data_IF_024144404125
#
_entry.id   IF_024144404125
#
_cell.length_a   1.000
_cell.length_b   1.000
_cell.length_c   1.000
_cell.angle_alpha   90.00
_cell.angle_beta   90.00
_cell.angle_gamma   90.00
#
_symmetry.space_group_name_H-M   'P 1'
#
loop_
_entity.id
_entity.type
_entity.pdbx_description
1 polymer ?
#
# COMPACT_ATOMS: atom_id res chain seq x y z
N UNK A 1 11.83 -25.20 -24.01
CA UNK A 1 10.05 -25.01 -23.94
C UNK A 1 9.34 -25.20 -24.85
N UNK A 2 8.03 -25.48 -24.68
CA UNK A 2 7.26 -25.85 -25.87
C UNK A 2 6.48 -24.60 -25.24
N UNK A 3 6.29 -23.71 -26.88
CA UNK A 3 5.41 -22.49 -26.63
C UNK A 3 4.04 -22.56 -26.29
N UNK A 4 3.67 -21.83 -25.38
CA UNK A 4 2.09 -21.49 -24.77
C UNK A 4 1.42 -21.11 -26.08
N UNK A 5 0.14 -21.68 -26.07
CA UNK A 5 -0.97 -21.19 -27.20
C UNK A 5 -2.16 -20.35 -26.36
N UNK A 6 -2.59 -19.28 -26.81
CA UNK A 6 -4.05 -18.84 -26.34
C UNK A 6 -4.88 -18.08 -27.38
N UNK A 7 -5.43 -17.64 -26.61
CA UNK A 7 -6.85 -17.20 -27.69
C UNK A 7 -7.79 -16.11 -26.47
N UNK A 8 -8.20 -15.46 -27.13
CA UNK A 8 -9.27 -13.83 -26.45
C UNK A 8 -10.71 -14.59 -26.56
N UNK A 9 -11.46 -14.13 -25.79
CA UNK A 9 -12.87 -14.50 -25.83
C UNK A 9 -13.69 -13.68 -25.19
N UNK A 10 -14.28 -13.01 -26.15
CA UNK A 10 -15.29 -12.00 -25.11
C UNK A 10 -16.97 -12.16 -25.71
N UNK A 11 -18.00 -12.33 -24.40
CA UNK A 11 -19.04 -12.65 -24.45
C UNK A 11 -19.15 -14.52 -24.96
N UNK A 12 -19.59 -14.60 -26.20
CA UNK A 12 -19.47 -15.95 -26.87
C UNK A 12 -18.95 -15.96 -28.05
N UNK A 13 -17.84 -15.59 -28.24
CA UNK A 13 -17.45 -15.41 -29.59
C UNK A 13 -15.76 -15.21 -29.01
N UNK A 14 -15.08 -16.13 -29.25
CA UNK A 14 -14.12 -17.36 -29.84
C UNK A 14 -13.11 -16.69 -30.51
N UNK A 15 -11.38 -15.76 -30.44
CA UNK A 15 -11.22 -15.19 -31.53
C UNK A 15 -9.90 -16.39 -31.81
N UNK A 16 -8.81 -16.33 -32.23
CA UNK A 16 -7.88 -17.22 -33.37
C UNK A 16 -6.90 -17.76 -31.96
N UNK A 17 -6.26 -19.15 -31.92
CA UNK A 17 -5.39 -19.35 -31.26
C UNK A 17 -4.11 -19.02 -31.74
N UNK A 18 -3.09 -18.09 -30.70
CA UNK A 18 -1.71 -17.87 -31.36
C UNK A 18 -0.88 -18.56 -29.87
N UNK A 19 0.40 -18.46 -30.61
CA UNK A 19 1.18 -18.33 -29.40
C UNK A 19 1.54 -17.53 -28.59
N UNK A 20 1.98 -17.57 -27.14
CA UNK A 20 2.69 -16.40 -26.19
C UNK A 20 3.99 -16.45 -26.33
N UNK A 21 4.22 -15.14 -27.02
CA UNK A 21 6.13 -14.87 -27.32
C UNK A 21 6.34 -14.19 -25.57
N UNK A 22 6.10 -13.89 -25.07
CA UNK A 22 6.21 -13.32 -23.90
C UNK A 22 4.89 -13.43 -22.27
N UNK A 23 5.89 -12.88 -21.40
CA UNK A 23 4.70 -12.87 -20.44
C UNK A 23 5.29 -14.48 -19.34
N UNK A 24 4.62 -14.79 -18.32
CA UNK A 24 5.13 -15.77 -17.55
C UNK A 24 2.98 -16.12 -17.10
N UNK A 25 3.09 -17.24 -17.10
CA UNK A 25 1.61 -17.88 -16.97
C UNK A 25 1.06 -17.85 -15.28
N UNK A 26 0.03 -16.98 -15.27
CA UNK A 26 -0.67 -16.52 -13.74
C UNK A 26 -1.14 -18.02 -13.40
N UNK A 27 -0.60 -18.41 -11.85
CA UNK A 27 -1.07 -19.61 -11.70
C UNK A 27 0.10 -20.93 -11.93
N UNK A 28 1.00 -20.81 -12.18
CA UNK A 28 2.51 -21.45 -12.33
C UNK A 28 2.83 -21.30 -11.43
N UNK A 29 3.53 -22.09 -10.82
CA UNK A 29 4.19 -22.35 -9.44
C UNK A 29 5.82 -21.07 -9.78
N UNK A 30 6.34 -21.13 -10.36
CA UNK A 30 7.35 -20.82 -11.10
C UNK A 30 7.61 -19.62 -11.59
N UNK A 31 6.16 -18.71 -12.08
CA UNK A 31 6.12 -18.13 -12.67
C UNK A 31 6.17 -16.27 -11.46
N UNK A 32 5.80 -16.44 -10.40
CA UNK A 32 6.24 -15.52 -9.55
C UNK A 32 7.58 -15.26 -9.88
N UNK A 33 8.26 -16.73 -9.26
CA UNK A 33 9.76 -15.84 -9.21
C UNK A 33 10.28 -15.90 -10.53
N UNK A 34 10.43 -15.86 -11.76
CA UNK A 34 10.76 -15.21 -12.72
C UNK A 34 10.17 -14.30 -13.13
N UNK A 35 8.67 -13.86 -12.52
CA UNK A 35 8.75 -12.59 -12.73
C UNK A 35 9.70 -11.37 -11.58
N UNK A 36 9.91 -11.96 -10.65
CA UNK A 36 10.84 -11.18 -9.22
C UNK A 36 12.37 -11.12 -10.21
N UNK A 37 12.82 -11.91 -10.69
CA UNK A 37 14.43 -12.03 -11.31
C UNK A 37 14.26 -10.56 -12.07
N UNK A 38 13.27 -10.52 -12.91
CA UNK A 38 13.54 -9.38 -14.15
C UNK A 38 13.10 -8.29 -13.44
N UNK A 39 12.05 -8.18 -12.45
CA UNK A 39 11.51 -6.97 -11.60
C UNK A 39 13.22 -6.61 -10.40
N UNK A 40 14.09 -7.76 -10.47
CA UNK A 40 15.21 -7.29 -9.67
C UNK A 40 16.28 -6.01 -10.26
N UNK A 41 15.97 -5.87 -11.68
CA UNK A 41 16.42 -4.93 -12.28
C UNK A 41 16.32 -3.22 -12.25
N UNK A 42 15.54 -3.04 -11.38
CA UNK A 42 14.91 -1.73 -11.07
C UNK A 42 16.29 -1.13 -10.49
N UNK A 43 16.36 0.06 -10.75
CA UNK A 43 17.36 1.06 -9.69
C UNK A 43 17.47 1.04 -8.60
N UNK A 44 18.34 1.18 -7.98
CA UNK A 44 18.53 1.57 -6.41
C UNK A 44 18.36 2.71 -6.46
N UNK A 45 16.81 3.38 -5.57
CA UNK A 45 17.13 4.62 -4.86
C UNK A 45 18.38 5.66 -4.75
N UNK A 46 18.35 6.84 -5.35
CA UNK A 46 19.68 8.09 -4.67
C UNK A 46 19.30 7.92 -3.49
N UNK A 47 20.73 7.98 -2.62
CA UNK A 47 20.83 8.00 -1.25
C UNK A 47 21.73 9.58 -1.37
N UNK A 48 20.83 10.59 -0.21
CA UNK A 48 22.02 11.73 -0.04
C UNK A 48 22.01 11.90 1.25
N UNK A 49 22.68 13.05 1.82
CA UNK A 49 22.87 13.74 3.07
C UNK A 49 21.49 14.37 3.23
N UNK A 50 20.32 14.53 2.50
CA UNK A 50 19.73 15.64 2.50
C UNK A 50 18.33 15.03 2.24
N UNK A 51 18.32 13.75 1.62
CA UNK A 51 17.26 12.57 0.95
C UNK A 51 17.53 12.00 1.47
N UNK A 52 16.64 10.87 1.94
CA UNK A 52 16.84 9.35 2.12
C UNK A 52 15.30 8.99 0.92
N UNK A 53 15.40 8.16 0.28
CA UNK A 53 14.85 7.34 -0.68
C UNK A 53 14.14 5.80 -0.22
N UNK A 54 13.64 5.22 0.21
CA UNK A 54 12.96 4.39 0.46
C UNK A 54 11.92 3.77 -0.80
N UNK A 55 12.40 2.47 -1.40
CA UNK A 55 11.91 1.71 -2.76
C UNK A 55 11.33 0.38 -1.77
N UNK A 56 10.01 0.55 -1.90
CA UNK A 56 9.59 -0.74 -1.66
C UNK A 56 8.68 -1.61 -3.02
N UNK A 57 9.24 -2.88 -3.15
CA UNK A 57 8.23 -3.37 -4.13
C UNK A 57 7.49 -4.98 -3.74
N UNK A 58 6.09 -4.93 -4.26
CA UNK A 58 5.69 -5.80 -4.12
C UNK A 58 5.27 -6.37 -5.07
N UNK A 59 5.34 -7.55 -5.88
CA UNK A 59 5.53 -7.73 -7.28
C UNK A 59 5.84 -7.14 -8.29
N UNK A 60 4.38 -6.54 -8.87
CA UNK A 60 4.21 -5.32 -9.82
C UNK A 60 3.78 -3.97 -9.12
N UNK A 61 3.93 -3.85 -7.82
CA UNK A 61 3.40 -2.34 -7.04
C UNK A 61 4.65 -2.42 -6.81
N UNK A 62 5.25 -1.28 -6.92
CA UNK A 62 5.83 0.21 -6.63
C UNK A 62 5.96 1.15 -6.23
N UNK A 63 6.50 1.43 -5.01
CA UNK A 63 6.37 2.20 -4.03
C UNK A 63 7.08 2.79 -3.38
N UNK A 64 7.63 4.40 -3.89
CA UNK A 64 8.87 5.15 -3.31
C UNK A 64 8.92 6.32 -2.53
N UNK A 65 9.39 6.17 -1.17
CA UNK A 65 8.84 7.21 -0.15
C UNK A 65 10.43 8.09 0.05
N UNK A 66 10.04 9.34 -0.07
CA UNK A 66 11.02 10.41 -0.45
C UNK A 66 10.80 11.07 0.99
N UNK A 67 11.81 10.73 2.21
CA UNK A 67 11.73 11.69 3.19
C UNK A 67 13.38 12.68 2.80
N UNK A 68 12.45 14.27 2.97
CA UNK A 68 13.87 14.92 2.86
C UNK A 68 13.61 15.95 4.13
N UNK A 69 14.84 16.15 4.35
CA UNK A 69 15.23 17.11 5.67
C UNK A 69 15.66 18.20 4.49
N UNK A 70 14.05 19.29 5.10
CA UNK A 70 14.40 20.43 4.69
C UNK A 70 15.61 21.18 5.76
N UNK A 71 17.07 21.78 5.71
CA UNK A 71 17.80 22.85 6.25
C UNK A 71 17.23 23.75 5.54
N UNK A 72 16.73 25.06 5.91
CA UNK A 72 16.95 25.73 6.87
C UNK A 72 15.53 26.87 7.10
N UNK A 73 15.53 27.73 8.37
CA UNK A 73 16.43 28.12 9.00
C UNK A 73 15.62 28.30 10.73
N UNK A 74 16.20 28.17 11.79
CA UNK A 74 15.70 28.14 12.94
C UNK A 74 16.62 29.08 13.73
N UNK A 75 15.55 30.42 13.61
CA UNK A 75 15.97 31.87 14.61
C UNK A 75 16.35 31.70 16.22
N UNK A 76 17.33 32.16 16.93
CA UNK A 76 17.41 32.05 17.61
C UNK A 76 16.25 32.32 18.73
N UNK A 77 15.03 32.89 18.69
CA UNK A 77 13.95 32.58 19.14
C UNK A 77 13.46 31.52 19.31
N UNK A 78 13.51 30.23 18.65
CA UNK A 78 13.54 28.97 18.83
C UNK A 78 14.22 28.00 19.44
N UNK A 79 15.31 28.37 20.19
CA UNK A 79 16.22 27.61 21.10
C UNK A 79 15.91 28.02 22.16
N UNK A 80 15.14 29.06 22.58
CA UNK A 80 14.97 29.90 23.82
C UNK A 80 13.43 28.99 24.51
N UNK A 81 12.37 28.93 23.32
CA UNK A 81 11.19 28.53 23.43
C UNK A 81 10.91 26.76 23.94
N UNK A 82 12.33 26.13 23.51
CA UNK A 82 12.80 24.82 23.75
C UNK A 82 12.73 24.16 25.62
N UNK A 83 12.35 25.48 26.19
CA UNK A 83 12.38 24.89 27.78
C UNK A 83 11.08 24.63 28.07
N UNK A 84 10.19 24.69 26.79
CA UNK A 84 8.07 24.64 27.61
C UNK A 84 8.11 22.91 26.69
N UNK A 85 8.77 22.55 26.37
CA UNK A 85 9.28 21.16 25.45
C UNK A 85 8.48 20.07 26.09
N UNK A 86 8.09 19.77 27.03
CA UNK A 86 6.94 18.23 27.27
C UNK A 86 5.86 18.33 26.61
N UNK A 87 4.66 19.39 26.50
CA UNK A 87 3.64 19.39 25.96
C UNK A 87 3.61 19.28 24.61
N UNK A 88 5.08 19.66 24.02
CA UNK A 88 5.23 19.86 22.28
C UNK A 88 5.12 18.16 21.63
N UNK A 89 5.74 17.56 22.21
CA UNK A 89 6.61 15.80 21.61
C UNK A 89 4.94 15.40 21.12
N UNK A 90 3.43 15.91 21.54
CA UNK A 90 1.86 15.05 20.87
C UNK A 90 2.44 15.66 19.61
N UNK A 91 2.58 17.24 19.28
CA UNK A 91 2.36 18.00 17.93
C UNK A 91 3.58 17.78 16.70
N UNK A 92 4.73 17.46 17.35
CA UNK A 92 5.77 16.65 16.38
C UNK A 92 5.18 15.99 15.38
N UNK A 93 4.15 15.12 15.14
CA UNK A 93 3.95 14.41 14.17
C UNK A 93 2.74 14.67 13.09
N UNK A 94 2.49 16.36 13.07
CA UNK A 94 1.51 17.10 12.34
C UNK A 94 2.31 18.28 11.11
N UNK A 95 3.58 18.28 11.32
CA UNK A 95 4.41 18.93 10.68
C UNK A 95 5.30 18.65 9.43
N UNK A 96 4.22 17.78 8.67
CA UNK A 96 5.15 17.84 7.37
C UNK A 96 4.80 19.06 6.64
N UNK A 97 5.78 19.66 6.03
CA UNK A 97 5.14 20.39 4.70
C UNK A 97 4.49 20.09 3.39
N UNK A 98 3.53 20.89 2.79
CA UNK A 98 3.50 20.34 1.63
C UNK A 98 4.33 20.47 0.57
N UNK A 99 4.76 18.73 0.14
CA UNK A 99 6.06 18.53 -0.72
C UNK A 99 5.63 19.56 -2.68
N UNK A 100 6.83 19.81 -2.48
CA UNK A 100 6.76 20.85 -4.31
C UNK A 100 6.08 19.54 -4.90
N UNK A 101 5.18 20.62 -5.89
CA UNK A 101 4.71 19.86 -7.02
C UNK A 101 5.98 18.88 -8.18
N UNK A 102 5.68 17.90 -7.88
CA UNK A 102 6.51 16.56 -8.97
C UNK A 102 5.70 16.85 -10.30
N UNK A 103 6.88 16.91 -11.29
CA UNK A 103 6.19 16.86 -12.90
C UNK A 103 7.40 15.74 -13.21
N UNK A 104 6.60 14.82 -13.80
CA UNK A 104 6.62 13.59 -14.73
C UNK A 104 6.14 14.14 -16.31
N UNK A 105 7.57 13.81 -17.01
CA UNK A 105 7.26 14.50 -18.45
C UNK A 105 6.44 15.82 -19.12
N UNK A 106 6.11 16.64 -17.98
CA UNK A 106 5.66 17.93 -18.25
C UNK A 106 4.06 18.06 -17.73
N UNK A 107 3.69 16.96 -17.01
CA UNK A 107 2.48 16.50 -16.72
C UNK A 107 2.30 16.36 -14.76
N UNK A 108 2.26 17.81 -14.41
CA UNK A 108 1.97 17.95 -12.28
C UNK A 108 1.46 16.52 -11.89
N UNK A 109 2.08 16.08 -11.49
CA UNK A 109 1.58 14.67 -10.24
C UNK A 109 0.64 15.56 -8.97
N UNK A 110 -0.37 14.56 -9.01
CA UNK A 110 -1.87 15.20 -8.07
C UNK A 110 -1.42 15.00 -6.67
N UNK A 111 -0.89 15.66 -6.06
CA UNK A 111 -0.82 15.85 -4.39
C UNK A 111 -2.01 14.95 -3.53
N UNK A 112 -1.91 14.46 -2.98
CA UNK A 112 -2.64 13.27 -2.13
C UNK A 112 -2.48 13.57 -0.94
N UNK A 113 -3.22 13.90 0.26
CA UNK A 113 -2.98 12.93 1.61
C UNK A 113 -3.51 12.11 2.34
N UNK A 114 -4.05 10.71 1.01
CA UNK A 114 -3.92 10.07 1.31
C UNK A 114 -4.09 9.03 0.18
N UNK A 115 -3.83 7.80 0.20
CA UNK A 115 -3.49 6.87 -0.54
C UNK A 115 -3.71 5.28 0.16
N UNK A 116 -3.68 4.65 -0.31
CA UNK A 116 -3.79 2.90 -0.16
C UNK A 116 -2.59 2.40 -0.85
N UNK A 117 -2.26 1.64 0.53
CA UNK A 117 -0.62 0.51 -0.32
C UNK A 117 -0.64 -1.13 1.20
N UNK A 118 -0.65 -1.57 0.18
CA UNK A 118 -0.97 -3.16 0.37
C UNK A 118 -1.93 -3.37 1.53
N UNK A 119 -3.47 -2.68 1.34
CA UNK A 119 -4.40 -2.94 2.36
C UNK A 119 -4.25 -2.07 3.90
N UNK A 120 -3.02 -1.13 4.10
CA UNK A 120 -2.95 -0.03 4.72
C UNK A 120 -4.25 1.32 4.20
N UNK A 121 -4.24 2.44 5.18
CA UNK A 121 -4.76 3.40 4.27
C UNK A 121 -3.78 4.37 4.71
N UNK A 122 -3.16 4.70 4.55
CA UNK A 122 -1.82 6.20 4.25
C UNK A 122 -2.50 7.30 4.51
N UNK A 123 -2.86 7.81 5.54
CA UNK A 123 -3.31 9.17 5.71
C UNK A 123 -1.92 10.19 6.49
N UNK A 124 -2.33 11.44 5.97
CA UNK A 124 -1.07 12.73 6.48
C UNK A 124 -1.14 13.03 8.26
N UNK A 125 -2.58 12.90 8.34
CA UNK A 125 -3.19 13.48 9.48
C UNK A 125 -3.79 11.67 10.04
N UNK A 126 -3.76 11.73 11.20
CA UNK A 126 -4.98 10.79 11.99
C UNK A 126 -4.61 9.24 11.21
N UNK A 127 -3.40 8.99 10.75
CA UNK A 127 -3.17 7.23 10.37
C UNK A 127 -4.13 6.18 10.78
N UNK A 128 -3.87 6.32 12.37
CA UNK A 128 -4.08 5.18 13.52
C UNK A 128 -6.02 5.36 13.05
N UNK A 129 -6.44 6.29 13.53
CA UNK A 129 -8.01 6.29 13.64
C UNK A 129 -8.63 5.57 12.15
N UNK A 130 -7.76 5.99 10.81
CA UNK A 130 -8.81 6.15 9.64
C UNK A 130 -7.89 4.28 9.65
N UNK A 131 -7.46 4.16 9.74
CA UNK A 131 -6.80 2.67 9.62
C UNK A 131 -7.79 1.97 10.48
N UNK A 132 -8.06 2.13 11.78
CA UNK A 132 -9.00 1.57 12.59
C UNK A 132 -10.38 1.25 12.20
N UNK A 133 -10.88 2.47 11.74
CA UNK A 133 -12.36 2.91 11.03
C UNK A 133 -12.24 2.18 9.99
N UNK A 134 -11.51 1.61 9.38
CA UNK A 134 -11.35 1.08 7.87
C UNK A 134 -11.45 -0.67 8.31
N UNK A 135 -10.77 -0.97 9.17
CA UNK A 135 -10.46 -2.23 9.23
C UNK A 135 -11.70 -2.89 10.37
N UNK A 136 -12.12 -1.78 11.08
CA UNK A 136 -13.58 -2.31 11.86
C UNK A 136 -14.71 -2.33 10.88
N UNK A 137 -14.63 -1.50 9.66
CA UNK A 137 -15.92 -1.31 8.85
C UNK A 137 -15.93 -2.84 8.12
N UNK A 138 -14.31 -2.97 7.50
CA UNK A 138 -14.31 -4.25 6.86
C UNK A 138 -14.84 -5.40 8.00
N UNK A 139 -14.74 -5.52 8.86
CA UNK A 139 -14.46 -6.27 10.21
C UNK A 139 -16.63 -6.61 9.89
N UNK A 140 -17.15 -5.30 10.43
CA UNK A 140 -18.40 -5.25 10.47
C UNK A 140 -19.18 -5.79 9.10
N UNK A 141 -18.58 -5.84 8.43
CA UNK A 141 -19.27 -6.19 7.26
C UNK A 141 -19.25 -7.65 6.98
N UNK A 142 -17.91 -8.31 6.98
CA UNK A 142 -18.12 -9.87 7.28
C UNK A 142 -19.13 -10.31 8.74
N UNK A 143 -18.74 -9.60 9.67
CA UNK A 143 -19.94 -10.16 10.74
C UNK A 143 -21.41 -10.36 10.27
N UNK A 144 -21.97 -8.78 9.45
CA UNK A 144 -23.15 -8.81 9.08
C UNK A 144 -23.35 -10.20 7.55
N UNK A 145 -22.13 -10.89 7.52
CA UNK A 145 -22.72 -11.76 6.62
C UNK A 145 -22.63 -13.30 7.17
N UNK A 146 -22.40 -13.42 8.68
CA UNK A 146 -22.03 -14.82 9.32
C UNK A 146 -23.80 -14.56 10.15
N UNK A 147 -23.93 -12.92 10.30
CA UNK A 147 -25.24 -13.13 11.08
C UNK A 147 -26.62 -14.01 10.38
N UNK A 148 -26.15 -14.47 8.55
CA UNK A 148 -27.74 -15.15 8.42
C UNK A 148 -27.38 -16.67 9.13
N UNK A 149 -26.72 -17.03 9.37
CA UNK A 149 -26.17 -18.25 10.11
C UNK A 149 -26.23 -18.04 11.87
N UNK A 150 -26.78 -17.19 11.87
CA UNK A 150 -27.38 -16.99 13.71
C UNK A 150 -27.50 -17.91 14.42
N UNK A 151 -28.42 -19.12 13.53
CA UNK A 151 -29.42 -20.37 13.66
C UNK A 151 -28.21 -21.48 14.13
N UNK A 152 -27.07 -21.23 13.72
CA UNK A 152 -26.34 -22.05 13.70
C UNK A 152 -25.57 -22.65 14.94
N UNK A 153 -25.25 -23.89 15.47
CA UNK A 153 -24.58 -24.21 16.97
C UNK A 153 -23.54 -23.20 16.56
N UNK A 154 -23.41 -23.11 18.35
CA UNK A 154 -21.85 -22.20 19.02
C UNK A 154 -20.82 -22.30 18.61
N UNK A 155 -20.27 -23.44 18.30
CA UNK A 155 -19.24 -23.77 17.86
C UNK A 155 -18.45 -23.61 16.08
N UNK A 156 -20.05 -23.78 15.71
CA UNK A 156 -19.79 -23.36 14.09
C UNK A 156 -19.73 -22.03 14.27
N UNK A 157 -20.26 -21.14 14.79
CA UNK A 157 -20.43 -19.44 14.73
C UNK A 157 -18.95 -19.23 15.35
N UNK A 158 -18.18 -19.90 16.83
CA UNK A 158 -17.12 -19.58 16.98
C UNK A 158 -15.73 -19.78 15.75
N UNK A 159 -15.88 -20.80 15.13
CA UNK A 159 -15.21 -20.99 13.75
C UNK A 159 -15.25 -19.93 12.90
N UNK A 160 -16.36 -19.92 12.24
CA UNK A 160 -16.35 -18.83 11.33
C UNK A 160 -16.14 -17.16 11.45
N UNK A 161 -16.14 -17.15 12.75
CA UNK A 161 -15.48 -15.77 13.80
C UNK A 161 -13.85 -15.91 13.70
N UNK A 162 -13.53 -17.14 14.01
CA UNK A 162 -11.86 -16.96 14.40
C UNK A 162 -11.18 -17.33 12.65
N UNK A 163 -11.81 -17.61 11.55
CA UNK A 163 -11.52 -18.03 10.53
C UNK A 163 -11.94 -16.38 9.55
N UNK A 164 -12.87 -15.72 9.55
CA UNK A 164 -13.54 -14.30 8.79
C UNK A 164 -13.11 -13.09 9.68
N UNK A 165 -13.26 -13.28 10.73
CA UNK A 165 -13.46 -12.04 11.59
C UNK A 165 -11.95 -11.81 12.57
N UNK A 166 -11.45 -12.55 12.48
CA UNK A 166 -9.99 -12.15 13.76
C UNK A 166 -9.27 -12.15 12.67
N UNK A 167 -8.81 -12.47 11.60
CA UNK A 167 -7.81 -12.63 10.54
C UNK A 167 -7.58 -11.17 10.23
N UNK A 168 -8.56 -10.13 10.50
CA UNK A 168 -8.83 -8.49 9.58
C UNK A 168 -8.47 -8.21 10.69
N UNK A 169 -8.58 -8.31 12.29
CA UNK A 169 -8.16 -7.60 13.45
C UNK A 169 -6.77 -7.54 14.26
N UNK A 170 -6.25 -8.66 13.48
CA UNK A 170 -4.77 -9.61 14.17
C UNK A 170 -3.93 -8.46 12.94
#
# INVERSE_FOLDING_TARGET
>A
MQAKKAYVRVGKHRGEVFNLKTGVTQGDALSPTLFLLIANDYPEPTQTHQQKNFAMQYADDFTQVIITQFKSAITQAARDRHKINVEAEIKKQNEFYKSPTLVIDDSPIPYSTETKFLGLRITRNNFYVKQIEYITNRARAELKKIYRFRTMKTKLKVRLYKSLILPLLT
#
